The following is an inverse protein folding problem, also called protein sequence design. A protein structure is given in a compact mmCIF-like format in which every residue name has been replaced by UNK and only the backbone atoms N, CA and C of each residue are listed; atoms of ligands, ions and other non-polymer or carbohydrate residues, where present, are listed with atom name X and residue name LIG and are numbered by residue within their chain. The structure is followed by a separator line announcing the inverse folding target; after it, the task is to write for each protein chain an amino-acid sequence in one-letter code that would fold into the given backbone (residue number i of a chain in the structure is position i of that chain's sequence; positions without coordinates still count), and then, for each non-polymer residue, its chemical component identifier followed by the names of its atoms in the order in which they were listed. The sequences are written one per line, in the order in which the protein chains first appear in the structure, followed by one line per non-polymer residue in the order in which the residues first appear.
data_IF_203120971540
#
_entry.id   IF_203120971540
#
_cell.length_a   1.000
_cell.length_b   1.000
_cell.length_c   1.000
_cell.angle_alpha   90.00
_cell.angle_beta   90.00
_cell.angle_gamma   90.00
#
_symmetry.space_group_name_H-M   'P 1'
#
loop_
_entity.id
_entity.type
_entity.pdbx_description
1 polymer ?
#
# COMPACT_ATOMS: atom_id res chain seq x y z
N UNK A 1 9.10 18.71 -8.19
CA UNK A 1 10.22 18.27 -7.60
C UNK A 1 10.07 18.11 -6.26
N UNK A 2 10.17 18.83 -5.46
CA UNK A 2 9.61 19.67 -3.87
C UNK A 2 8.28 18.93 -3.31
N UNK A 3 7.55 18.54 -3.86
CA UNK A 3 6.84 17.63 -3.07
C UNK A 3 7.04 15.67 -2.94
N UNK A 4 6.87 15.50 -4.29
CA UNK A 4 7.74 13.81 -4.71
C UNK A 4 8.98 14.21 -3.78
N UNK A 5 10.03 14.91 -3.58
CA UNK A 5 10.69 14.58 -2.80
C UNK A 5 10.57 14.60 -1.63
N UNK A 6 9.25 15.49 -0.86
CA UNK A 6 8.86 15.17 0.63
C UNK A 6 8.21 14.13 0.52
N UNK A 7 7.99 13.39 -0.17
CA UNK A 7 7.37 12.41 -0.16
C UNK A 7 8.01 10.72 0.13
N UNK A 8 9.18 11.27 -0.98
CA UNK A 8 10.70 10.48 -0.23
C UNK A 8 10.87 10.46 1.56
N UNK A 9 11.10 11.49 1.53
CA UNK A 9 11.70 11.88 2.95
C UNK A 9 10.67 11.57 3.81
N UNK A 10 9.70 11.73 3.51
CA UNK A 10 8.89 11.53 4.78
C UNK A 10 7.83 9.60 4.59
N UNK A 11 9.02 8.98 3.71
CA UNK A 11 8.94 7.38 3.83
C UNK A 11 7.68 6.89 3.00
N UNK A 12 6.92 7.51 2.36
CA UNK A 12 5.89 7.82 1.66
C UNK A 12 5.92 7.08 0.30
N UNK A 13 6.82 7.69 -0.52
CA UNK A 13 7.38 6.53 -1.31
C UNK A 13 8.36 6.02 -1.37
N UNK A 14 8.80 5.13 -1.77
CA UNK A 14 10.01 4.40 -1.94
C UNK A 14 10.99 4.33 -3.19
N UNK A 15 12.02 4.55 -2.99
CA UNK A 15 12.89 4.36 -4.48
C UNK A 15 13.89 2.62 -4.26
N UNK A 16 14.04 2.24 -5.43
CA UNK A 16 15.13 1.02 -5.59
C UNK A 16 15.98 1.30 -5.45
N UNK A 17 17.20 0.65 -5.64
CA UNK A 17 18.76 0.77 -5.25
C UNK A 17 19.05 1.28 -6.40
N UNK A 18 18.24 1.76 -7.90
CA UNK A 18 18.84 2.29 -8.99
C UNK A 18 18.02 4.00 -8.73
N UNK A 19 17.08 3.82 -8.14
CA UNK A 19 16.24 5.09 -7.94
C UNK A 19 15.26 5.48 -8.47
N UNK A 20 14.76 4.38 -9.12
CA UNK A 20 13.36 4.31 -9.69
C UNK A 20 12.57 4.22 -8.80
N UNK A 21 11.22 5.00 -8.59
CA UNK A 21 10.20 4.75 -8.31
C UNK A 21 9.85 3.50 -7.86
N UNK A 22 9.00 3.02 -6.85
CA UNK A 22 8.45 1.56 -7.11
C UNK A 22 6.62 1.62 -8.08
N UNK A 23 6.28 0.76 -8.74
CA UNK A 23 5.24 0.78 -9.10
C UNK A 23 4.16 1.47 -8.58
N UNK A 24 3.30 1.90 -9.11
CA UNK A 24 2.28 2.43 -8.27
C UNK A 24 2.19 3.63 -7.87
N UNK A 25 3.57 4.57 -7.52
CA UNK A 25 4.41 6.04 -7.37
C UNK A 25 3.27 6.93 -7.89
N UNK A 26 3.39 6.96 -8.98
CA UNK A 26 2.63 8.14 -9.87
C UNK A 26 0.88 7.68 -9.06
N UNK A 27 0.26 7.08 -9.11
CA UNK A 27 -0.94 7.21 -8.19
C UNK A 27 -0.98 7.18 -6.81
N UNK A 28 -0.07 7.16 -6.14
CA UNK A 28 0.38 7.97 -4.78
C UNK A 28 0.60 9.19 -4.83
N UNK A 29 1.67 9.89 -5.70
CA UNK A 29 1.59 11.16 -5.92
C UNK A 29 0.41 11.66 -6.60
N UNK A 30 -0.14 11.46 -6.83
CA UNK A 30 -1.70 12.11 -7.45
C UNK A 30 -2.67 12.27 -6.26
N UNK A 31 -3.06 11.49 -5.66
CA UNK A 31 -3.33 11.17 -4.37
C UNK A 31 -3.34 11.64 -3.32
N UNK A 32 -1.69 12.12 -3.07
CA UNK A 32 -1.05 12.22 -2.02
C UNK A 32 -1.25 14.33 -2.40
N UNK A 33 -1.44 14.41 -3.70
CA UNK A 33 -1.31 15.67 -3.92
C UNK A 33 -2.94 16.61 -3.64
N UNK A 34 -3.65 15.54 -3.99
CA UNK A 34 -5.50 15.72 -3.42
C UNK A 34 -5.42 16.04 -2.42
N UNK A 35 -4.93 15.02 -1.28
CA UNK A 35 -5.10 15.00 0.03
C UNK A 35 -4.16 16.23 0.43
N UNK A 36 -3.31 16.59 -0.12
CA UNK A 36 -2.66 17.91 0.53
C UNK A 36 -3.70 19.08 0.83
N UNK A 37 -4.25 19.67 -0.71
CA UNK A 37 -5.33 20.21 -0.83
C UNK A 37 -6.43 20.54 0.81
N UNK A 38 -6.13 19.34 1.29
CA UNK A 38 -7.34 19.36 2.84
C UNK A 38 -5.94 19.15 3.84
N UNK A 39 -4.75 19.66 3.64
CA UNK A 39 -4.13 19.85 4.86
C UNK A 39 -3.44 18.64 5.23
N UNK A 40 -3.37 17.37 4.26
CA UNK A 40 -3.11 16.29 4.83
C UNK A 40 -1.28 15.98 3.41
N UNK A 41 -0.13 16.07 4.65
CA UNK A 41 1.03 16.16 4.06
C UNK A 41 1.52 14.83 4.35
N UNK A 42 3.01 15.05 3.94
CA UNK A 42 3.98 13.43 3.89
C UNK A 42 3.80 12.87 5.57
N UNK A 43 3.93 13.87 6.64
CA UNK A 43 3.89 12.96 8.05
C UNK A 43 2.47 12.43 8.22
N UNK A 44 1.41 13.30 7.59
CA UNK A 44 0.27 12.40 7.97
C UNK A 44 0.18 11.01 7.23
N UNK A 45 0.50 10.95 5.86
CA UNK A 45 0.69 9.87 5.18
C UNK A 45 1.62 8.68 5.32
N UNK A 46 2.46 9.25 6.24
CA UNK A 46 3.10 8.18 6.82
C UNK A 46 2.84 6.61 7.53
N UNK A 47 1.45 7.19 8.29
CA UNK A 47 0.95 5.94 9.08
C UNK A 47 -0.55 5.50 8.00
N UNK A 48 -0.84 5.72 7.27
CA UNK A 48 -1.46 5.22 5.89
C UNK A 48 -0.41 4.05 5.07
N UNK A 49 0.82 4.75 4.85
CA UNK A 49 2.01 4.01 4.35
C UNK A 49 2.24 2.48 5.72
N UNK A 50 2.49 2.93 6.89
CA UNK A 50 2.55 1.50 7.43
C UNK A 50 1.55 0.93 7.71
N UNK A 51 0.31 1.24 7.61
CA UNK A 51 -1.22 0.27 7.54
C UNK A 51 -1.19 -0.64 6.43
N UNK A 52 -0.79 0.04 4.90
CA UNK A 52 -0.20 -0.16 4.07
C UNK A 52 0.86 -1.60 4.01
N UNK A 53 1.84 -1.42 4.58
CA UNK A 53 2.98 -2.13 4.70
C UNK A 53 2.59 -3.38 5.95
N UNK A 54 1.90 -3.26 6.58
CA UNK A 54 1.08 -4.27 7.57
C UNK A 54 0.02 -5.29 7.01
N UNK A 55 -0.63 -4.79 5.90
CA UNK A 55 -1.26 -5.85 5.35
C UNK A 55 -0.46 -6.78 4.53
N UNK A 56 0.35 -5.73 3.12
CA UNK A 56 1.75 -6.66 3.23
C UNK A 56 2.10 -7.66 3.61
N UNK A 57 2.38 -7.09 4.78
CA UNK A 57 3.08 -8.36 5.39
C UNK A 57 2.44 -9.45 6.44
N UNK A 58 0.77 -9.47 6.07
CA UNK A 58 -0.45 -10.24 6.06
C UNK A 58 -0.24 -11.20 4.65
N UNK A 59 -0.41 -10.90 3.73
CA UNK A 59 -0.26 -10.93 2.49
C UNK A 59 0.71 -12.33 2.58
N UNK A 60 1.86 -11.74 2.26
CA UNK A 60 3.11 -12.04 2.70
C UNK A 60 3.25 -13.43 3.48
N UNK A 61 3.11 -13.61 4.54
CA UNK A 61 2.94 -14.44 5.53
C UNK A 61 1.43 -15.41 5.22
N UNK A 62 0.86 -15.24 4.08
CA UNK A 62 -0.60 -16.36 3.74
C UNK A 62 0.53 -16.74 2.30
N UNK A 63 0.98 -16.13 1.65
CA UNK A 63 1.51 -16.54 0.52
C UNK A 63 3.07 -17.70 0.99
N UNK A 64 3.39 -17.22 1.60
CA UNK A 64 4.64 -17.95 2.06
C UNK A 64 5.01 -19.52 1.82
N UNK A 65 3.67 -20.35 1.86
CA UNK A 65 3.84 -21.60 2.27
C UNK A 65 4.31 -22.58 0.62
N UNK A 66 3.57 -21.21 -0.30
CA UNK A 66 3.75 -21.90 -1.45
C UNK A 66 5.15 -21.46 -2.50
N UNK A 67 5.60 -19.79 -1.86
CA UNK A 67 6.85 -19.76 -2.41
C UNK A 67 7.87 -20.49 -1.95
N UNK A 68 8.01 -21.35 -1.02
CA UNK A 68 8.76 -22.55 -0.17
C UNK A 68 8.81 -23.54 -1.51
N UNK A 69 8.16 -23.94 -1.73
CA UNK A 69 8.14 -24.87 -2.53
C UNK A 69 8.49 -24.66 -4.08
N UNK A 70 8.96 -25.89 -4.18
CA UNK A 70 9.68 -26.04 -5.89
C UNK A 70 8.95 -26.13 -6.77
N UNK A 71 9.00 -25.33 -7.78
CA UNK A 71 8.62 -25.61 -9.06
C UNK A 71 7.41 -24.66 -9.45
N UNK A 72 7.24 -23.89 -10.95
CA UNK A 72 6.47 -23.04 -11.49
C UNK A 72 5.00 -23.08 -11.33
N UNK A 73 4.75 -24.34 -10.98
CA UNK A 73 2.80 -24.49 -10.66
C UNK A 73 3.13 -23.59 -9.31
N UNK A 74 4.33 -23.50 -7.98
CA UNK A 74 3.77 -23.29 -6.69
C UNK A 74 3.68 -21.82 -7.20
N UNK A 75 4.85 -21.23 -7.57
CA UNK A 75 5.03 -19.78 -7.97
C UNK A 75 3.96 -19.34 -8.58
N UNK A 76 3.15 -19.72 -9.18
CA UNK A 76 2.09 -19.01 -9.46
C UNK A 76 0.60 -18.59 -8.87
N UNK A 77 0.95 -20.03 -8.15
CA UNK A 77 -0.30 -20.46 -7.14
C UNK A 77 0.11 -19.30 -5.78
N UNK A 78 1.15 -19.19 -5.29
CA UNK A 78 1.57 -17.61 -4.55
C UNK A 78 1.61 -16.56 -5.04
N UNK A 79 1.60 -15.97 -6.33
CA UNK A 79 1.06 -14.82 -6.65
C UNK A 79 -0.28 -14.96 -6.81
N UNK A 80 -1.18 -15.38 -7.10
CA UNK A 80 -2.61 -15.88 -7.32
C UNK A 80 -2.82 -15.38 -5.97
N UNK A 81 -2.82 -16.15 -5.06
CA UNK A 81 -3.08 -15.92 -3.62
C UNK A 81 -2.27 -14.73 -3.06
N UNK A 82 -1.50 -14.18 -3.77
CA UNK A 82 -1.30 -12.59 -3.07
C UNK A 82 -1.78 -12.05 -3.72
N UNK A 83 -2.06 -12.00 -4.84
CA UNK A 83 -3.42 -10.84 -6.03
C UNK A 83 -4.45 -10.97 -4.67
N UNK A 84 -4.98 -12.36 -4.99
CA UNK A 84 -6.29 -12.26 -3.92
C UNK A 84 -6.67 -11.99 -2.62
N UNK A 85 -6.03 -12.34 -1.80
CA UNK A 85 -5.88 -11.49 -0.17
C UNK A 85 -5.19 -10.58 -0.33
N UNK A 86 -4.50 -9.64 -1.19
CA UNK A 86 -3.90 -8.20 -1.25
C UNK A 86 -5.34 -7.52 -1.71
N UNK A 87 -6.13 -7.74 -2.67
CA UNK A 87 -7.17 -7.16 -2.91
C UNK A 87 -8.48 -7.02 -2.12
N UNK A 88 -8.70 -8.54 -1.13
CA UNK A 88 -9.39 -8.54 -0.04
C UNK A 88 -9.14 -7.50 1.01
N UNK A 89 -7.65 -7.33 1.78
CA UNK A 89 -7.07 -6.45 2.11
C UNK A 89 -7.38 -4.70 2.00
N UNK A 90 -7.64 -4.30 0.81
CA UNK A 90 -8.01 -3.13 0.28
C UNK A 90 -9.12 -3.07 0.28
N UNK A 91 -9.97 -3.76 0.32
CA UNK A 91 -11.85 -4.04 -0.18
C UNK A 91 -12.14 -3.65 1.79
N UNK A 92 -11.16 -4.51 2.10
CA UNK A 92 -11.64 -4.52 3.83
C UNK A 92 -11.07 -3.12 4.46
N UNK A 93 -10.08 -2.57 4.08
CA UNK A 93 -9.66 -1.50 4.28
C UNK A 93 -10.71 -0.15 4.37
N UNK A 94 -10.85 -0.01 3.31
CA UNK A 94 -12.25 0.82 2.34
C UNK A 94 -13.42 0.79 3.16
N UNK A 95 -13.94 -0.28 3.54
CA UNK A 95 -15.18 -0.86 4.28
C UNK A 95 -14.75 -0.39 5.74
N UNK A 96 -13.65 -0.62 6.44
CA UNK A 96 -13.70 0.05 7.90
C UNK A 96 -13.47 1.62 7.82
N UNK A 97 -13.25 2.49 6.57
CA UNK A 97 -12.90 3.85 6.37
C UNK A 97 -14.54 4.46 6.66
N UNK A 98 -15.46 3.61 5.51
CA UNK A 98 -16.45 4.27 5.68
C UNK A 98 -17.74 4.13 6.10
N UNK A 99 -17.36 2.59 7.40
CA UNK A 99 -18.06 2.50 8.26
C UNK A 99 -17.36 3.40 9.32
N UNK A 100 -16.46 3.73 9.68
CA UNK A 100 -16.21 4.88 10.20
C UNK A 100 -16.19 6.23 10.06
N UNK A 101 -16.35 6.76 8.89
CA UNK A 101 -17.07 8.23 8.28
C UNK A 101 -18.77 8.39 8.94
N UNK A 102 -19.18 7.14 8.17
CA UNK A 102 -20.74 7.15 8.78
C UNK A 102 -21.03 7.48 10.11
N UNK A 103 -20.50 6.75 11.32
CA UNK A 103 -20.77 7.00 12.68
C UNK A 103 -20.01 8.16 12.89
N UNK A 104 -19.64 9.22 12.27
CA UNK A 104 -19.34 10.46 12.67
C UNK A 104 -20.36 11.50 12.29
N UNK A 105 -21.32 11.02 11.51
CA UNK A 105 -22.69 11.35 10.98
C UNK A 105 -23.67 11.46 12.06
N UNK A 106 -23.67 9.87 12.82
CA UNK A 106 -24.61 10.14 13.79
C UNK A 106 -24.50 10.66 15.67
#
# INVERSE_FOLDING_TARGET
MAFVAGLLDGGVLVSNGSGHLEPGALEVVRIAAALAEHGIDARHLRSFRQAADRQVDVVEQIAAPWRSQRGASARAKAGTVAAEVGELCAQLHTAFVRSGVERLDD
#
